data_IF_397328563146
#
_entry.id   IF_397328563146
#
_cell.length_a   1.000
_cell.length_b   1.000
_cell.length_c   1.000
_cell.angle_alpha   90.00
_cell.angle_beta   90.00
_cell.angle_gamma   90.00
#
_symmetry.space_group_name_H-M   'P 1'
#
loop_
_entity.id
_entity.type
_entity.pdbx_description
1 polymer ?
#
# COMPACT_ATOMS: atom_id res chain seq x y z
N UNK A 1 -3.28 -13.27 12.70
CA UNK A 1 -2.13 -13.15 11.62
C UNK A 1 -0.62 -11.72 11.88
N UNK A 2 0.37 -12.43 12.48
CA UNK A 2 1.14 -11.18 12.99
C UNK A 2 1.79 -10.17 11.33
N UNK A 3 1.08 -9.02 11.23
CA UNK A 3 1.45 -8.37 10.25
C UNK A 3 3.05 -7.66 10.56
N UNK A 4 3.81 -8.26 9.79
CA UNK A 4 5.00 -7.72 9.76
C UNK A 4 5.00 -6.16 9.46
N UNK A 5 5.21 -5.17 10.46
CA UNK A 5 4.80 -4.16 10.29
C UNK A 5 5.91 -3.35 9.34
N UNK A 6 5.79 -2.59 9.01
CA UNK A 6 7.19 -1.95 7.71
C UNK A 6 8.44 -1.34 8.93
N UNK A 7 7.91 -1.09 10.08
CA UNK A 7 8.57 -0.69 11.31
C UNK A 7 9.73 -1.62 11.73
N UNK A 8 9.27 -2.76 11.88
CA UNK A 8 10.28 -3.97 11.87
C UNK A 8 11.44 -4.30 11.25
N UNK A 9 11.41 -3.63 9.94
CA UNK A 9 12.31 -3.81 9.12
C UNK A 9 13.70 -2.61 9.23
N UNK A 10 13.36 -1.64 9.90
CA UNK A 10 14.38 -0.53 10.24
C UNK A 10 15.38 -1.39 11.30
N UNK A 11 16.24 -0.78 11.57
CA UNK A 11 17.20 -1.14 12.68
C UNK A 11 16.55 -0.51 14.43
N UNK A 12 17.27 -1.79 15.08
CA UNK A 12 16.31 -1.78 16.57
C UNK A 12 16.52 0.42 17.02
N UNK A 13 17.12 1.24 16.79
CA UNK A 13 17.48 2.30 17.39
C UNK A 13 16.13 3.43 16.43
N UNK A 14 16.36 2.76 15.57
CA UNK A 14 15.32 3.73 14.63
C UNK A 14 13.77 3.74 14.93
N UNK A 15 13.66 2.18 14.92
CA UNK A 15 12.51 1.93 15.66
C UNK A 15 11.92 2.32 17.14
N UNK A 16 12.98 2.66 18.23
CA UNK A 16 12.85 3.50 19.36
C UNK A 16 12.71 4.92 19.12
N UNK A 17 13.27 5.59 18.60
CA UNK A 17 13.30 6.96 17.76
C UNK A 17 12.03 7.27 17.36
N UNK A 18 11.79 6.85 16.26
CA UNK A 18 9.89 6.78 15.64
C UNK A 18 9.18 6.47 16.79
N UNK A 19 9.41 5.55 17.55
CA UNK A 19 8.43 5.55 18.73
C UNK A 19 8.17 6.20 19.73
N UNK A 20 9.49 7.16 20.40
CA UNK A 20 9.76 8.48 20.91
C UNK A 20 8.61 9.60 19.96
N UNK A 21 9.33 9.79 18.80
CA UNK A 21 8.55 10.95 18.04
C UNK A 21 6.97 10.50 18.02
N UNK A 22 6.89 9.18 17.83
CA UNK A 22 5.27 8.94 18.13
C UNK A 22 4.44 9.81 19.12
N UNK A 23 5.30 8.93 19.95
CA UNK A 23 4.56 9.66 21.64
C UNK A 23 4.97 11.12 21.98
N UNK A 24 5.53 12.35 20.75
CA UNK A 24 5.90 13.69 21.30
C UNK A 24 5.03 14.48 19.58
N UNK A 25 3.49 14.21 19.90
CA UNK A 25 3.04 14.76 18.73
C UNK A 25 3.54 16.70 18.41
N UNK A 26 3.75 16.94 19.82
CA UNK A 26 4.97 18.42 19.45
C UNK A 26 6.37 18.43 19.09
N UNK A 27 6.59 16.97 18.86
CA UNK A 27 8.28 17.06 18.10
C UNK A 27 9.03 16.74 19.69
N UNK A 28 10.62 16.08 19.51
CA UNK A 28 11.33 15.59 20.10
C UNK A 28 12.22 16.51 20.09
N UNK A 29 13.24 16.93 21.03
CA UNK A 29 14.79 17.48 20.97
C UNK A 29 15.95 16.41 20.81
N UNK A 30 17.00 16.54 20.35
CA UNK A 30 17.49 15.57 20.10
C UNK A 30 18.21 15.05 21.57
N UNK A 31 18.07 15.46 22.53
CA UNK A 31 18.33 15.05 23.95
C UNK A 31 17.34 14.34 24.33
N UNK A 32 16.03 14.81 24.25
CA UNK A 32 14.83 13.61 24.69
C UNK A 32 14.96 12.14 23.71
N UNK A 33 15.71 12.76 22.47
CA UNK A 33 15.82 10.86 21.78
C UNK A 33 16.76 10.53 22.26
N UNK A 34 18.19 10.92 22.71
CA UNK A 34 19.34 10.33 23.71
C UNK A 34 18.54 9.62 24.59
N UNK A 35 17.91 10.23 25.53
CA UNK A 35 17.36 9.83 26.85
C UNK A 35 16.34 8.51 26.18
N UNK A 36 15.98 8.35 25.54
CA UNK A 36 14.98 7.78 24.75
C UNK A 36 15.52 6.31 24.71
N UNK A 37 16.61 6.33 23.87
CA UNK A 37 17.75 5.48 23.43
C UNK A 37 18.65 5.05 23.95
N UNK A 38 19.29 5.47 24.87
CA UNK A 38 20.23 5.33 25.44
C UNK A 38 21.96 5.55 24.81
N UNK A 39 21.59 6.70 23.53
CA UNK A 39 22.76 6.88 22.60
C UNK A 39 23.65 7.96 22.69
N UNK A 40 24.68 8.22 21.78
CA UNK A 40 25.28 9.67 22.11
C UNK A 40 24.60 10.47 21.04
N UNK A 41 24.29 11.92 21.40
CA UNK A 41 23.73 12.44 20.38
C UNK A 41 24.21 13.21 18.96
N UNK A 42 25.28 12.70 18.88
CA UNK A 42 25.96 12.08 17.31
C UNK A 42 25.47 11.25 16.52
N UNK A 43 25.04 9.83 17.15
CA UNK A 43 24.27 8.67 16.46
C UNK A 43 23.04 9.35 16.43
N UNK A 44 21.84 10.05 17.58
CA UNK A 44 20.49 10.01 17.17
C UNK A 44 21.26 11.36 15.89
N UNK A 45 22.18 12.16 15.77
CA UNK A 45 21.90 13.05 14.50
C UNK A 45 21.87 12.30 13.48
N UNK A 46 22.96 11.34 13.18
CA UNK A 46 23.20 9.87 11.86
C UNK A 46 21.79 9.81 11.84
N UNK A 47 20.76 8.78 12.91
CA UNK A 47 19.96 8.39 12.29
C UNK A 47 18.56 8.90 12.11
N UNK A 48 18.73 10.25 13.04
CA UNK A 48 17.70 11.05 11.78
C UNK A 48 18.08 11.47 10.62
N UNK A 49 19.39 11.88 10.49
CA UNK A 49 19.69 12.35 8.66
C UNK A 49 19.15 11.41 7.95
N UNK A 50 19.29 10.10 8.19
CA UNK A 50 18.65 8.78 7.67
C UNK A 50 17.42 8.63 7.39
N UNK A 51 16.73 9.04 8.37
CA UNK A 51 15.41 8.88 8.68
C UNK A 51 14.44 9.93 7.74
N UNK A 52 15.31 11.05 7.87
CA UNK A 52 14.52 12.19 6.74
C UNK A 52 14.92 12.23 5.21
N UNK A 53 15.96 11.62 4.92
CA UNK A 53 16.12 11.18 3.62
C UNK A 53 15.06 10.63 3.14
N UNK A 54 15.02 9.62 3.99
CA UNK A 54 13.36 8.67 4.01
C UNK A 54 11.94 9.24 4.03
N UNK A 55 12.07 10.50 3.82
CA UNK A 55 11.00 11.38 4.47
C UNK A 55 9.55 10.70 5.32
N UNK A 56 10.64 10.41 5.97
CA UNK A 56 10.33 9.63 7.64
C UNK A 56 9.36 10.83 8.83
N UNK A 57 10.70 11.68 9.02
CA UNK A 57 10.70 12.53 9.58
C UNK A 57 11.12 13.57 9.30
N UNK A 58 10.59 14.79 10.05
CA UNK A 58 11.18 16.36 9.72
C UNK A 58 11.80 17.31 10.85
N UNK A 59 12.42 18.44 10.18
CA UNK A 59 12.24 19.08 11.22
C UNK A 59 10.74 20.33 11.47
N UNK A 60 10.75 19.67 12.94
CA UNK A 60 9.60 20.85 13.66
C UNK A 60 10.28 22.20 13.96
N UNK A 61 9.38 22.91 14.45
CA UNK A 61 9.44 24.54 15.32
C UNK A 61 10.64 24.27 16.31
N UNK A 62 11.50 25.04 16.45
CA UNK A 62 12.26 24.89 17.15
C UNK A 62 11.67 25.88 18.78
N UNK A 63 12.36 24.86 19.86
CA UNK A 63 11.42 24.38 21.10
C UNK A 63 12.37 26.20 21.63
N UNK A 64 11.69 27.15 22.21
CA UNK A 64 12.07 27.99 23.36
C UNK A 64 12.92 27.18 24.19
N UNK A 65 14.57 28.32 24.58
CA UNK A 65 15.13 27.74 25.91
C UNK A 65 15.85 28.58 26.30
N UNK A 66 16.20 29.26 27.43
CA UNK A 66 17.25 29.83 27.92
C UNK A 66 18.12 30.65 27.75
N UNK A 67 18.45 29.70 26.24
CA UNK A 67 19.59 30.43 25.29
C UNK A 67 19.03 29.74 23.68
N UNK A 68 20.22 29.43 22.96
CA UNK A 68 19.65 29.19 21.72
C UNK A 68 18.68 28.38 21.61
N UNK A 69 17.92 28.38 20.57
CA UNK A 69 16.24 27.49 20.46
C UNK A 69 16.76 25.93 20.15
N UNK A 70 16.20 25.18 20.66
CA UNK A 70 16.84 24.12 20.73
C UNK A 70 15.70 23.18 19.46
N UNK A 71 16.67 22.58 18.19
CA UNK A 71 16.08 22.14 16.94
C UNK A 71 15.23 21.03 17.50
N UNK A 72 13.67 20.43 17.24
CA UNK A 72 12.97 20.10 17.29
C UNK A 72 12.51 18.74 15.90
N UNK A 73 12.54 17.28 16.12
CA UNK A 73 11.90 16.57 15.62
C UNK A 73 10.59 16.43 15.38
N UNK A 74 9.90 15.81 14.41
CA UNK A 74 8.74 15.66 14.06
C UNK A 74 8.55 14.53 13.21
N UNK A 75 7.52 13.41 13.15
CA UNK A 75 7.29 12.18 12.97
C UNK A 75 6.28 13.01 11.64
N UNK A 76 6.95 12.79 10.37
CA UNK A 76 6.13 12.67 9.07
C UNK A 76 5.01 11.89 9.25
N UNK A 77 3.80 11.89 8.10
CA UNK A 77 2.37 10.83 7.92
C UNK A 77 3.54 9.71 7.28
N UNK A 78 4.09 9.70 6.27
CA UNK A 78 5.03 8.72 5.68
C UNK A 78 5.94 7.66 6.81
N UNK A 79 6.06 8.40 8.02
CA UNK A 79 6.49 7.94 9.56
C UNK A 79 5.84 6.81 10.80
N UNK A 80 4.37 7.16 10.13
CA UNK A 80 3.07 7.40 10.97
C UNK A 80 2.71 6.02 10.12
N UNK A 81 2.85 5.73 9.01
CA UNK A 81 1.92 4.39 8.76
C UNK A 81 2.80 3.56 8.59
N UNK A 82 4.06 3.61 8.86
CA UNK A 82 5.38 2.29 9.67
C UNK A 82 4.45 1.89 10.64
N UNK A 83 3.90 1.91 11.20
CA UNK A 83 3.05 1.52 12.50
C UNK A 83 2.42 0.40 12.40
N UNK A 84 2.04 -0.43 13.17
CA UNK A 84 0.73 -1.40 12.63
C UNK A 84 -0.44 -0.63 12.27
N UNK A 85 -1.35 -1.10 11.39
CA UNK A 85 -2.89 -0.35 11.14
C UNK A 85 -3.68 -1.54 11.13
N UNK A 86 -4.80 -1.86 11.51
CA UNK A 86 -5.76 -2.64 11.51
C UNK A 86 -6.86 -2.75 10.59
N UNK A 87 -6.87 -2.19 9.41
CA UNK A 87 -7.66 -1.87 8.45
C UNK A 87 -8.06 -3.36 7.98
N UNK A 88 -7.46 -4.47 7.71
CA UNK A 88 -7.91 -5.67 7.64
C UNK A 88 -8.78 -6.06 8.08
N UNK A 89 -8.64 -5.65 9.64
CA UNK A 89 -9.67 -6.43 11.13
C UNK A 89 -11.23 -5.50 10.78
N UNK A 90 -11.18 -4.45 10.29
CA UNK A 90 -12.26 -3.63 10.07
C UNK A 90 -13.36 -3.81 8.91
N UNK A 91 -12.14 -4.01 7.83
CA UNK A 91 -12.41 -4.44 6.31
C UNK A 91 -13.20 -5.94 6.54
N UNK A 92 -12.22 -6.83 6.77
CA UNK A 92 -12.96 -8.33 7.08
C UNK A 92 -14.23 -8.08 8.28
N UNK A 93 -14.26 -7.63 9.07
CA UNK A 93 -15.69 -7.54 9.77
C UNK A 93 -16.77 -6.79 8.99
N UNK A 94 -16.54 -6.10 8.53
CA UNK A 94 -17.58 -5.08 7.59
C UNK A 94 -17.79 -6.43 6.02
N UNK A 95 -17.09 -7.10 5.32
CA UNK A 95 -17.55 -7.99 4.58
C UNK A 95 -18.26 -9.09 5.33
N UNK A 96 -17.93 -9.71 6.70
CA UNK A 96 -18.68 -10.50 7.51
C UNK A 96 -20.37 -10.37 7.57
N UNK A 97 -20.25 -8.80 7.90
CA UNK A 97 -21.10 -8.65 8.19
C UNK A 97 -22.60 -8.17 6.89
N UNK A 98 -21.99 -8.10 5.85
CA UNK A 98 -22.37 -7.68 4.53
C UNK A 98 -22.97 -9.24 4.24
N UNK A 99 -22.13 -9.86 3.71
CA UNK A 99 -22.30 -11.46 4.12
C UNK A 99 -23.46 -12.41 4.70
N UNK A 100 -23.46 -11.79 6.10
CA UNK A 100 -24.84 -12.12 6.64
C UNK A 100 -25.64 -11.99 6.40
N UNK A 101 -25.90 -10.10 6.11
CA UNK A 101 -27.28 -9.27 5.76
C UNK A 101 -28.08 -9.31 4.23
N UNK A 102 -27.01 -9.10 3.47
CA UNK A 102 -27.13 -9.35 1.87
C UNK A 102 -26.73 -10.57 1.44
N UNK A 103 -26.26 -11.30 1.53
CA UNK A 103 -25.70 -12.33 0.82
C UNK A 103 -24.27 -12.37 0.36
N UNK A 104 -24.05 -13.07 -0.73
CA UNK A 104 -22.76 -13.22 -1.54
C UNK A 104 -22.92 -12.73 -2.36
N UNK A 105 -24.02 -12.67 -3.19
CA UNK A 105 -23.98 -12.07 -4.96
C UNK A 105 -24.45 -10.87 -4.64
N UNK A 106 -24.78 -9.78 -3.50
CA UNK A 106 -24.73 -8.53 -3.45
C UNK A 106 -23.35 -7.97 -3.08
N UNK A 107 -22.65 -9.03 -1.97
CA UNK A 107 -21.27 -8.44 -1.70
C UNK A 107 -20.61 -8.31 -2.99
N UNK A 108 -20.60 -9.19 -3.94
CA UNK A 108 -19.90 -9.38 -4.90
C UNK A 108 -20.07 -7.98 -6.41
N UNK A 109 -21.43 -8.24 -5.92
CA UNK A 109 -21.90 -7.20 -7.09
C UNK A 109 -21.29 -5.69 -6.59
N UNK A 110 -21.32 -5.41 -5.00
CA UNK A 110 -20.68 -4.24 -4.63
C UNK A 110 -19.16 -4.11 -4.87
N UNK A 111 -18.41 -5.04 -4.55
CA UNK A 111 -17.02 -4.94 -4.60
C UNK A 111 -16.44 -4.63 -6.12
N UNK A 112 -17.54 -5.21 -6.95
CA UNK A 112 -17.30 -5.16 -8.55
C UNK A 112 -17.63 -3.42 -8.76
N UNK A 113 -18.53 -2.78 -8.51
CA UNK A 113 -19.24 -1.77 -8.83
C UNK A 113 -18.25 -0.76 -8.07
N UNK A 114 -17.61 -1.40 -6.73
CA UNK A 114 -16.30 -0.52 -6.18
C UNK A 114 -15.20 -0.05 -7.16
N UNK A 115 -14.81 -1.47 -7.64
CA UNK A 115 -13.72 -1.84 -8.47
C UNK A 115 -13.78 -0.87 -9.64
N UNK A 116 -14.96 -0.71 -10.93
CA UNK A 116 -15.16 -0.67 -11.69
C UNK A 116 -15.44 1.01 -11.70
N UNK A 117 -15.75 1.80 -10.18
CA UNK A 117 -15.73 2.98 -10.08
C UNK A 117 -14.50 3.23 -10.22
N UNK A 118 -13.19 3.18 -9.28
CA UNK A 118 -11.95 3.28 -9.77
C UNK A 118 -11.24 2.82 -10.94
N UNK A 119 -11.92 2.08 -11.74
CA UNK A 119 -10.75 1.55 -12.46
C UNK A 119 -11.63 2.92 -14.26
N UNK A 120 -12.74 3.47 -13.84
CA UNK A 120 -12.62 4.32 -14.44
C UNK A 120 -12.30 5.99 -14.49
N UNK A 121 -11.81 6.06 -13.50
CA UNK A 121 -10.96 7.34 -12.93
C UNK A 121 -9.76 6.83 -13.76
N UNK A 122 -9.01 5.65 -13.60
CA UNK A 122 -8.05 5.65 -13.99
C UNK A 122 -7.85 5.42 -15.76
N UNK A 123 -9.11 5.68 -16.28
CA UNK A 123 -9.40 4.71 -17.92
C UNK A 123 -8.62 6.39 -18.88
N UNK A 124 -8.77 7.47 -18.25
CA UNK A 124 -8.49 8.55 -18.91
C UNK A 124 -7.45 8.11 -20.12
N UNK A 125 -5.80 7.53 -19.30
CA UNK A 125 -4.61 7.26 -19.69
C UNK A 125 -4.25 5.88 -20.51
N UNK A 126 -5.09 5.26 -20.07
CA UNK A 126 -5.44 3.90 -20.45
C UNK A 126 -6.00 3.15 -21.98
N UNK A 127 -7.56 4.06 -21.90
CA UNK A 127 -8.39 3.90 -23.09
C UNK A 127 -7.70 4.84 -24.13
N UNK A 128 -6.72 5.65 -23.99
CA UNK A 128 -6.38 6.34 -25.25
C UNK A 128 -5.51 5.78 -26.04
N UNK A 129 -4.98 4.52 -26.06
CA UNK A 129 -4.11 3.78 -26.53
C UNK A 129 -4.88 2.66 -27.46
N UNK A 130 -4.35 2.12 -28.21
CA UNK A 130 -5.17 1.24 -29.66
C UNK A 130 -4.02 0.00 -29.33
N UNK A 131 -3.02 -0.33 -29.41
CA UNK A 131 -2.47 -0.86 -29.74
C UNK A 131 -2.43 -1.78 -28.19
N UNK A 132 -3.06 -3.61 -28.55
CA UNK A 132 -3.27 -4.35 -26.53
C UNK A 132 -2.23 -4.22 -26.20
N UNK A 133 -0.66 -4.43 -26.63
CA UNK A 133 0.21 -4.32 -25.85
C UNK A 133 0.66 -3.07 -24.75
N UNK A 134 0.38 -2.22 -25.39
CA UNK A 134 0.28 -0.91 -24.88
C UNK A 134 -0.82 -0.86 -23.97
N UNK A 135 -1.97 -1.07 -23.73
CA UNK A 135 -2.91 -1.07 -23.26
C UNK A 135 -2.28 -2.51 -21.92
N UNK A 136 -1.90 -3.56 -21.94
CA UNK A 136 -1.48 -4.28 -21.61
C UNK A 136 -0.38 -3.55 -20.30
N UNK A 137 0.60 -2.90 -20.90
CA UNK A 137 2.02 -2.03 -20.11
C UNK A 137 1.07 -0.89 -19.84
N UNK A 138 0.11 -0.17 -19.55
CA UNK A 138 -0.30 0.81 -19.19
C UNK A 138 -1.40 0.48 -18.07
N UNK A 139 -2.18 -0.50 -18.11
CA UNK A 139 -2.44 -1.61 -16.96
C UNK A 139 -1.41 -1.69 -15.88
N UNK A 140 -0.69 -2.46 -16.32
CA UNK A 140 0.17 -3.12 -15.27
C UNK A 140 1.52 -2.04 -15.06
N UNK A 141 1.28 -0.85 -15.24
CA UNK A 141 2.23 0.39 -14.51
C UNK A 141 1.02 0.98 -13.64
N UNK A 142 -0.03 1.09 -13.94
CA UNK A 142 -1.74 1.50 -13.39
C UNK A 142 -1.83 0.51 -12.03
N UNK A 143 -1.55 -0.29 -12.21
CA UNK A 143 -1.49 -1.98 -11.35
C UNK A 143 -0.04 -1.38 -10.47
N UNK A 144 0.90 -1.50 -10.60
CA UNK A 144 2.37 -1.27 -9.80
C UNK A 144 2.38 -0.19 -8.96
N UNK A 145 1.30 1.01 -9.40
CA UNK A 145 1.20 2.18 -8.47
C UNK A 145 0.33 1.99 -7.19
N UNK A 146 -0.37 0.89 -7.85
CA UNK A 146 -1.63 0.25 -6.28
C UNK A 146 -0.89 -0.69 -5.46
N UNK A 147 0.46 -0.73 -5.74
CA UNK A 147 1.22 -1.96 -4.90
C UNK A 147 1.41 -3.38 -5.17
N UNK A 148 0.62 -3.42 -6.68
CA UNK A 148 0.53 -4.95 -6.90
C UNK A 148 1.94 -5.71 -7.55
N UNK A 149 2.77 -4.94 -7.63
CA UNK A 149 4.58 -5.16 -8.32
C UNK A 149 4.07 -6.14 -9.64
N UNK A 150 3.13 -4.87 -10.76
CA UNK A 150 2.96 -5.74 -11.50
C UNK A 150 3.05 -5.25 -12.67
N UNK A 151 3.51 -6.38 -13.53
CA UNK A 151 4.31 -6.42 -14.95
C UNK A 151 4.21 -6.97 -16.12
N UNK A 152 4.46 -6.58 -17.13
CA UNK A 152 3.90 -7.12 -18.75
C UNK A 152 4.66 -8.81 -18.54
N UNK A 153 3.87 -9.70 -19.11
CA UNK A 153 4.61 -11.10 -19.17
C UNK A 153 4.11 -11.50 -20.34
N UNK A 154 4.92 -11.97 -21.62
CA UNK A 154 4.08 -13.15 -22.20
C UNK A 154 4.09 -14.07 -22.24
N UNK A 155 2.74 -14.85 -22.79
CA UNK A 155 2.58 -16.13 -22.41
C UNK A 155 1.85 -16.73 -23.51
N UNK A 156 2.66 -17.43 -24.14
CA UNK A 156 2.07 -18.24 -25.43
C UNK A 156 2.14 -17.23 -26.74
N UNK A 157 2.60 -15.77 -26.84
CA UNK A 157 2.54 -14.99 -27.97
C UNK A 157 1.70 -13.60 -27.71
N UNK A 158 1.35 -13.64 -26.55
CA UNK A 158 0.15 -12.90 -26.11
C UNK A 158 0.21 -12.29 -24.80
N UNK A 159 0.45 -10.38 -24.25
CA UNK A 159 1.04 -10.07 -23.74
C UNK A 159 -0.05 -9.88 -22.51
N UNK A 160 0.55 -10.68 -21.26
CA UNK A 160 -0.30 -10.58 -19.91
C UNK A 160 -0.65 -9.69 -18.63
N UNK A 161 -1.11 -9.37 -17.77
CA UNK A 161 -0.53 -8.35 -16.55
C UNK A 161 -0.13 -9.46 -15.88
N UNK A 162 1.25 -9.75 -15.52
CA UNK A 162 1.54 -10.66 -14.01
C UNK A 162 1.40 -9.51 -12.40
N UNK A 163 1.28 -10.01 -11.63
CA UNK A 163 0.71 -9.15 -10.73
C UNK A 163 1.67 -9.99 -9.47
N UNK A 164 2.32 -9.99 -8.95
CA UNK A 164 3.24 -10.94 -7.55
C UNK A 164 2.66 -10.40 -6.74
N UNK A 165 2.38 -9.21 -5.78
CA UNK A 165 1.33 -8.76 -4.84
C UNK A 165 0.20 -8.84 -5.12
N UNK A 166 -0.65 -9.71 -3.90
CA UNK A 166 -1.98 -9.69 -4.20
C UNK A 166 -2.12 -8.35 -2.85
N UNK A 167 -2.13 -7.22 -2.93
CA UNK A 167 -3.06 -5.95 -2.24
C UNK A 167 -4.21 -6.19 -1.03
N UNK A 168 -4.88 -7.35 -1.78
CA UNK A 168 -6.13 -7.59 -0.92
C UNK A 168 -5.87 -9.40 0.20
N UNK A 169 -4.73 -9.58 -0.29
CA UNK A 169 -4.36 -10.99 0.01
C UNK A 169 -4.84 -11.72 1.52
N UNK A 170 -4.94 -10.72 2.56
CA UNK A 170 -5.41 -10.90 4.04
C UNK A 170 -6.88 -11.31 3.77
N UNK A 171 -7.58 -10.53 2.96
CA UNK A 171 -9.45 -10.10 3.00
C UNK A 171 -9.53 -11.74 1.55
N UNK A 172 -8.57 -12.02 0.60
CA UNK A 172 -9.14 -12.42 -0.31
C UNK A 172 -9.28 -14.56 0.33
N UNK A 173 -7.57 -14.59 0.91
CA UNK A 173 -7.88 -15.57 1.91
C UNK A 173 -9.40 -16.04 2.68
N UNK A 174 -9.53 -15.59 3.40
CA UNK A 174 -10.96 -15.65 4.04
C UNK A 174 -12.62 -15.05 3.02
N UNK A 175 -12.56 -14.09 2.07
CA UNK A 175 -13.29 -13.74 1.27
C UNK A 175 -13.10 -13.24 -0.03
N UNK A 176 -13.46 -14.69 -1.24
CA UNK A 176 -12.40 -14.76 -2.19
C UNK A 176 -13.07 -13.80 -3.54
N UNK A 177 -14.39 -13.50 -3.23
CA UNK A 177 -15.21 -12.68 -4.13
C UNK A 177 -14.50 -11.43 -3.65
N UNK A 178 -13.84 -10.69 -3.26
CA UNK A 178 -12.78 -8.96 -3.23
C UNK A 178 -12.21 -9.22 -4.56
N UNK A 179 -11.44 -10.85 -5.49
CA UNK A 179 -11.01 -10.51 -6.40
C UNK A 179 -12.19 -10.15 -7.71
N UNK A 180 -13.10 -9.90 -7.71
CA UNK A 180 -14.00 -9.34 -8.49
C UNK A 180 -14.26 -8.00 -8.09
N UNK A 181 -13.27 -7.11 -7.84
CA UNK A 181 -12.67 -5.86 -7.32
C UNK A 181 -11.70 -5.93 -8.56
N UNK A 182 -11.43 -6.44 -8.34
CA UNK A 182 -9.77 -6.33 -9.30
C UNK A 182 -9.92 -6.42 -10.78
N UNK A 183 -10.80 -7.69 -11.35
CA UNK A 183 -11.68 -7.82 -12.59
C UNK A 183 -12.51 -6.82 -13.06
N UNK A 184 -13.18 -6.15 -12.51
CA UNK A 184 -14.40 -5.08 -12.67
C UNK A 184 -13.43 -3.45 -12.79
N UNK A 185 -12.52 -3.66 -11.67
CA UNK A 185 -11.24 -2.74 -11.77
C UNK A 185 -10.41 -2.47 -13.43
N UNK A 186 -9.33 -3.36 -13.38
CA UNK A 186 -9.12 -3.62 -14.66
C UNK A 186 -9.92 -3.21 -15.81
N UNK A 187 -11.51 -4.08 -15.88
CA UNK A 187 -12.38 -4.08 -17.14
C UNK A 187 -12.93 -2.86 -17.46
N UNK A 188 -13.12 -1.98 -16.24
CA UNK A 188 -13.28 -0.57 -16.50
C UNK A 188 -12.26 0.56 -16.99
N UNK A 189 -10.92 0.13 -16.52
CA UNK A 189 -9.89 1.16 -17.14
C UNK A 189 -9.94 0.70 -18.33
N UNK A 190 -9.62 -0.35 -18.81
CA UNK A 190 -9.02 -0.74 -20.11
C UNK A 190 -10.13 -0.55 -21.27
N UNK A 191 -11.63 -0.55 -20.71
CA UNK A 191 -12.84 -0.77 -21.58
C UNK A 191 -12.88 -1.81 -22.42
N UNK A 192 -12.30 -3.44 -21.75
CA UNK A 192 -12.23 -4.24 -22.48
C UNK A 192 -12.55 -5.39 -21.60
N UNK A 193 -13.02 -6.63 -21.66
CA UNK A 193 -12.97 -7.26 -20.43
C UNK A 193 -11.82 -8.14 -20.35
N UNK A 194 -11.61 -8.61 -18.85
CA UNK A 194 -10.03 -8.96 -18.57
C UNK A 194 -10.67 -10.25 -17.77
N UNK A 195 -10.10 -11.37 -17.94
CA UNK A 195 -10.17 -12.59 -17.38
C UNK A 195 -8.96 -12.91 -16.97
N UNK A 196 -8.54 -13.34 -15.48
CA UNK A 196 -7.66 -14.01 -14.57
C UNK A 196 -7.32 -15.68 -15.49
N UNK A 197 -6.29 -15.30 -15.48
CA UNK A 197 -5.64 -16.69 -15.88
C UNK A 197 -4.65 -17.42 -14.83
N UNK A 198 -4.24 -17.01 -14.37
CA UNK A 198 -3.76 -17.68 -12.87
C UNK A 198 -3.82 -17.08 -11.63
N UNK A 199 -4.11 -17.45 -10.45
CA UNK A 199 -4.60 -17.11 -9.03
C UNK A 199 -3.61 -17.49 -8.00
N UNK A 200 -2.80 -16.82 -7.42
CA UNK A 200 -2.45 -16.95 -5.91
C UNK A 200 -3.36 -17.54 -4.82
N UNK A 201 -4.36 -17.70 -4.96
CA UNK A 201 -5.34 -18.00 -4.07
C UNK A 201 -5.20 -19.80 -4.20
N UNK A 202 -5.17 -19.92 -5.56
CA UNK A 202 -5.22 -21.39 -6.28
C UNK A 202 -3.97 -21.83 -5.78
N UNK A 203 -2.54 -21.48 -5.67
CA UNK A 203 -1.08 -21.94 -5.88
C UNK A 203 -0.03 -21.39 -6.73
N UNK A 204 -0.92 -20.48 -7.33
CA UNK A 204 0.49 -19.91 -8.49
C UNK A 204 0.94 -18.89 -7.75
N UNK A 205 2.14 -18.33 -8.50
CA UNK A 205 3.21 -17.93 -7.77
C UNK A 205 2.83 -16.42 -8.18
N UNK A 206 1.85 -16.17 -9.11
CA UNK A 206 1.57 -14.71 -9.49
C UNK A 206 0.32 -14.48 -9.80
N UNK A 207 -0.51 -13.64 -9.74
CA UNK A 207 -1.73 -13.79 -10.44
C UNK A 207 -1.47 -12.82 -12.13
N UNK A 208 -1.96 -14.36 -13.04
CA UNK A 208 -2.04 -13.22 -14.54
C UNK A 208 -3.28 -12.57 -15.22
N UNK A 209 -3.75 -11.69 -15.96
CA UNK A 209 -5.00 -11.28 -16.29
C UNK A 209 -4.63 -10.68 -17.97
N UNK A 210 -5.35 -11.77 -18.81
CA UNK A 210 -5.40 -11.54 -19.86
C UNK A 210 -6.60 -10.50 -20.34
N UNK A 211 -6.25 -9.11 -21.36
CA UNK A 211 -6.82 -8.53 -21.86
C UNK A 211 -7.52 -8.81 -22.90
N UNK A 212 -8.90 -9.11 -23.26
CA UNK A 212 -9.83 -9.22 -24.43
C UNK A 212 -9.45 -8.51 -25.51
N UNK A 213 -9.91 -8.85 -26.51
CA UNK A 213 -10.35 -7.84 -27.77
C UNK A 213 -11.42 -6.55 -27.04
N UNK A 214 -11.78 -5.67 -27.84
CA UNK A 214 -12.45 -4.64 -27.49
C UNK A 214 -14.11 -4.83 -28.40
#
# INVERSE_FOLDING_TARGET
>A
VRHTSALRQLGGTQQKLLRKLLLSPQGATVEDLCGATSITHNAVRQHLTALMAQGLVARGESIPSGGRPRACFVLLPAGRELFPRNYALIAGGVLEYLYAHEGAQAVQAMLAEMGAKLGRDAAERIAAARDPAEVTRLLAEQLDTLGYEAQVADVDGHPEVEAWNCVFHSLARTHPDVCSFDLAFMSAATGRPVQRTQCMLHGAPACRFRIGPK
#
